data_IF_365406743525
#
_entry.id   IF_365406743525
#
_cell.length_a   1.000
_cell.length_b   1.000
_cell.length_c   1.000
_cell.angle_alpha   90.00
_cell.angle_beta   90.00
_cell.angle_gamma   90.00
#
_symmetry.space_group_name_H-M   'P 1'
#
loop_
_entity.id
_entity.type
_entity.pdbx_description
1 polymer ?
#
# COMPACT_ATOMS: atom_id res chain seq x y z
N UNK A 1 -4.97 20.38 18.58
CA UNK A 1 -4.12 18.89 18.37
C UNK A 1 -4.17 18.58 16.96
N UNK A 2 -3.13 17.51 17.30
CA UNK A 2 -2.83 17.29 15.44
C UNK A 2 -3.82 15.95 15.33
N UNK A 3 -4.63 15.66 14.38
CA UNK A 3 -5.14 14.59 14.11
C UNK A 3 -4.04 13.48 14.11
N UNK A 4 -4.90 12.27 15.12
CA UNK A 4 -3.57 11.10 14.93
C UNK A 4 -3.37 10.92 13.82
N UNK A 5 -2.35 9.89 13.54
CA UNK A 5 -2.35 9.28 12.29
C UNK A 5 -3.14 8.04 11.70
N UNK A 6 -3.72 8.24 10.53
CA UNK A 6 -4.80 7.48 10.17
C UNK A 6 -4.06 6.33 9.09
N UNK A 7 -4.62 5.21 8.86
CA UNK A 7 -3.84 4.15 7.87
C UNK A 7 -2.87 3.47 8.63
N UNK A 8 -2.99 2.35 9.23
CA UNK A 8 -1.73 1.42 9.62
C UNK A 8 -1.70 0.41 8.69
N UNK A 9 -0.14 -0.35 8.30
CA UNK A 9 -0.18 -1.28 7.69
C UNK A 9 1.59 -2.35 8.64
N UNK A 10 1.64 -3.01 8.50
CA UNK A 10 2.87 -3.70 9.34
C UNK A 10 3.04 -5.02 8.65
N UNK A 11 4.74 -5.20 8.39
CA UNK A 11 5.20 -6.00 8.18
C UNK A 11 6.32 -6.27 9.15
N UNK A 12 6.84 -7.62 8.98
CA UNK A 12 7.96 -8.14 9.78
C UNK A 12 9.03 -8.44 8.70
N UNK A 13 9.55 -8.58 8.72
CA UNK A 13 11.31 -8.63 7.70
C UNK A 13 12.63 -8.62 8.60
N UNK A 14 13.21 -10.43 9.05
CA UNK A 14 14.36 -10.21 9.12
C UNK A 14 14.79 -9.94 10.88
N UNK A 15 13.83 -10.07 11.50
CA UNK A 15 13.76 -9.43 12.80
C UNK A 15 13.70 -8.30 13.08
N UNK A 16 13.15 -7.43 11.81
CA UNK A 16 12.96 -5.92 11.92
C UNK A 16 11.35 -6.10 11.53
N UNK A 17 10.63 -4.98 12.47
CA UNK A 17 8.93 -4.88 12.56
C UNK A 17 9.45 -3.57 11.83
N UNK A 18 8.20 -3.34 10.72
CA UNK A 18 8.07 -2.08 9.63
C UNK A 18 6.58 -1.76 10.39
N UNK A 19 6.50 -0.30 10.77
CA UNK A 19 5.12 -0.18 10.68
C UNK A 19 5.27 1.59 10.01
N UNK A 20 4.17 1.17 8.50
CA UNK A 20 3.35 2.18 8.13
C UNK A 20 2.83 3.09 8.42
N UNK A 21 2.05 4.34 8.13
CA UNK A 21 1.26 5.45 8.35
C UNK A 21 1.51 6.34 8.02
N UNK A 22 -0.34 6.97 7.69
CA UNK A 22 -0.35 8.28 7.12
C UNK A 22 -0.12 9.38 8.51
N UNK A 23 0.42 10.51 7.94
CA UNK A 23 0.58 11.57 8.75
C UNK A 23 -0.35 12.86 8.92
N UNK A 24 -0.09 13.51 9.20
CA UNK A 24 -0.90 14.77 9.31
C UNK A 24 -1.46 15.71 7.92
N UNK A 25 -0.13 15.61 7.58
CA UNK A 25 -0.12 15.77 6.05
C UNK A 25 -0.25 15.20 4.92
N UNK A 26 -1.02 14.23 5.36
CA UNK A 26 -1.53 12.98 4.34
C UNK A 26 -0.49 12.63 3.59
N UNK A 27 0.87 12.40 3.77
CA UNK A 27 2.27 11.55 3.56
C UNK A 27 2.44 10.31 4.67
N UNK A 28 2.95 9.09 3.30
CA UNK A 28 3.60 7.83 4.26
C UNK A 28 4.71 7.99 4.87
N UNK A 29 4.60 7.50 6.18
CA UNK A 29 5.97 7.67 6.59
C UNK A 29 5.71 6.09 7.39
N UNK A 30 6.83 5.74 7.61
CA UNK A 30 7.46 4.08 8.74
C UNK A 30 7.92 4.98 9.79
N UNK A 31 8.09 3.77 10.24
CA UNK A 31 8.90 3.22 11.77
C UNK A 31 9.37 1.68 11.36
N UNK A 32 10.60 1.89 11.81
CA UNK A 32 11.65 0.28 11.62
C UNK A 32 12.32 -0.23 13.09
N UNK A 33 12.12 -1.81 13.67
CA UNK A 33 13.00 -2.22 14.41
C UNK A 33 12.50 -1.78 16.10
N UNK A 34 12.63 -1.89 16.80
CA UNK A 34 12.08 -2.04 18.54
C UNK A 34 11.15 -1.11 18.76
N UNK A 35 12.16 0.00 17.75
CA UNK A 35 11.25 1.70 17.86
C UNK A 35 9.82 1.51 17.39
N UNK A 36 9.48 0.48 16.45
CA UNK A 36 8.10 0.37 16.36
C UNK A 36 7.62 -0.61 17.36
N UNK A 37 7.86 -1.24 18.10
CA UNK A 37 6.90 -2.10 18.81
C UNK A 37 6.69 -1.81 19.93
N UNK A 38 8.01 -0.71 20.57
CA UNK A 38 7.69 0.34 21.79
C UNK A 38 6.92 1.37 21.60
N UNK A 39 6.58 2.10 20.15
CA UNK A 39 5.40 3.49 19.66
C UNK A 39 4.15 3.01 19.56
N UNK A 40 3.99 1.47 19.48
CA UNK A 40 2.51 0.68 19.64
C UNK A 40 1.63 1.03 20.93
N UNK A 41 2.62 1.14 21.81
CA UNK A 41 1.75 1.08 23.31
C UNK A 41 1.74 2.63 24.17
N UNK A 42 2.12 3.61 23.47
CA UNK A 42 1.84 5.00 24.18
C UNK A 42 0.69 5.45 23.09
N UNK A 43 0.48 6.34 23.85
CA UNK A 43 -0.31 7.64 22.83
C UNK A 43 0.49 8.24 21.83
N UNK A 44 1.65 7.71 21.02
CA UNK A 44 3.09 7.97 20.76
C UNK A 44 3.34 9.18 19.65
N UNK A 45 3.64 10.26 20.28
CA UNK A 45 4.40 10.87 19.45
C UNK A 45 5.55 10.66 18.76
N UNK A 46 5.38 10.04 17.68
CA UNK A 46 6.21 9.34 16.81
C UNK A 46 7.97 10.04 17.04
N UNK A 47 8.64 9.60 17.53
CA UNK A 47 9.95 10.20 17.79
C UNK A 47 10.48 9.97 16.13
N UNK A 48 11.41 11.03 15.84
CA UNK A 48 12.16 11.80 13.87
C UNK A 48 11.03 10.12 13.06
N UNK A 49 10.17 10.63 12.79
CA UNK A 49 9.32 9.90 11.60
C UNK A 49 10.33 9.75 10.50
N UNK A 50 10.20 8.76 9.66
CA UNK A 50 11.08 8.67 8.65
C UNK A 50 9.83 8.63 7.45
N UNK A 51 10.22 9.86 6.74
CA UNK A 51 9.11 10.30 5.90
C UNK A 51 9.21 8.62 4.44
N UNK A 52 8.49 8.35 3.86
CA UNK A 52 8.63 7.66 2.71
C UNK A 52 8.48 8.94 1.55
N UNK A 53 9.88 9.05 0.76
CA UNK A 53 10.30 10.13 -0.26
C UNK A 53 10.86 9.11 -1.46
N UNK A 54 9.57 9.23 -2.41
CA UNK A 54 9.84 8.53 -3.98
C UNK A 54 10.50 10.11 -4.57
N UNK A 55 11.90 9.63 -5.59
CA UNK A 55 12.39 11.00 -6.13
C UNK A 55 12.93 12.12 -5.43
N UNK A 56 12.61 11.87 -3.82
CA UNK A 56 12.81 13.10 -3.25
C UNK A 56 11.87 13.66 -2.73
N UNK A 57 10.77 13.47 -3.12
CA UNK A 57 9.36 13.74 -3.03
C UNK A 57 8.39 13.02 -1.84
N UNK A 58 7.62 13.67 -0.91
CA UNK A 58 6.70 12.69 -0.22
C UNK A 58 5.28 12.14 -1.09
N UNK A 59 5.15 10.77 -0.97
CA UNK A 59 4.13 9.92 -0.88
C UNK A 59 3.01 10.43 -0.48
N UNK A 60 1.75 10.93 -1.28
CA UNK A 60 0.83 11.49 -0.77
C UNK A 60 -0.58 10.58 -1.01
N UNK A 61 -1.37 10.27 -0.23
CA UNK A 61 -2.57 9.81 0.16
C UNK A 61 -3.57 10.67 0.09
N UNK A 62 -5.12 9.71 -1.12
CA UNK A 62 -6.01 10.91 -1.29
C UNK A 62 -6.58 11.14 0.28
N UNK A 63 -7.47 12.01 0.45
CA UNK A 63 -8.60 12.49 1.77
C UNK A 63 -9.34 12.00 1.85
N UNK A 64 -9.31 11.26 3.12
CA UNK A 64 -10.74 10.20 3.53
C UNK A 64 -10.36 9.29 3.12
N UNK A 65 -9.06 8.27 2.73
CA UNK A 65 -8.66 7.24 2.97
C UNK A 65 -7.84 6.81 3.82
N UNK A 66 -8.44 5.82 4.56
CA UNK A 66 -7.98 5.13 6.42
C UNK A 66 -7.12 3.67 6.21
N UNK A 67 -6.62 3.54 4.98
CA UNK A 67 -6.63 1.93 5.03
C UNK A 67 -4.83 2.33 4.07
N UNK A 68 -4.00 1.06 4.39
CA UNK A 68 -2.40 0.95 3.90
C UNK A 68 -2.64 -0.47 3.41
N UNK A 69 -2.28 -1.09 2.63
CA UNK A 69 -1.85 -2.40 2.51
C UNK A 69 -0.17 -2.51 2.49
N UNK A 70 0.46 -3.57 3.62
CA UNK A 70 1.84 -3.72 2.94
C UNK A 70 2.23 -4.68 3.09
N UNK A 71 3.20 -5.94 2.42
CA UNK A 71 3.55 -7.21 2.31
C UNK A 71 4.99 -6.66 2.05
N UNK A 72 5.75 -8.22 2.45
CA UNK A 72 7.40 -8.34 3.13
C UNK A 72 7.55 -9.52 2.22
N UNK A 73 8.25 -9.43 1.43
CA UNK A 73 9.60 -10.46 0.94
C UNK A 73 10.76 -10.81 0.49
N UNK A 74 11.03 -12.18 0.34
CA UNK A 74 12.65 -11.75 0.07
C UNK A 74 13.80 -11.49 0.91
N UNK A 75 13.71 -11.64 1.99
CA UNK A 75 14.21 -10.65 3.38
C UNK A 75 14.51 -9.45 3.06
N UNK A 76 14.36 -8.51 2.28
CA UNK A 76 14.89 -7.18 1.28
C UNK A 76 13.78 -6.73 1.23
N UNK A 77 12.96 -7.10 0.67
CA UNK A 77 12.03 -6.45 -0.29
C UNK A 77 10.43 -6.32 0.59
N UNK A 78 9.92 -4.72 0.79
CA UNK A 78 9.11 -4.44 1.20
C UNK A 78 7.46 -3.62 -0.18
N UNK A 79 6.49 -3.57 -0.43
CA UNK A 79 5.96 -3.47 -0.69
C UNK A 79 4.56 -2.72 0.43
N UNK A 80 4.36 -1.21 -0.28
CA UNK A 80 3.06 -0.87 0.49
C UNK A 80 2.50 -0.31 -0.77
N UNK A 81 0.98 -1.05 -0.91
CA UNK A 81 -0.31 -0.67 -1.85
C UNK A 81 -1.02 0.81 -0.47
N UNK A 82 -1.46 1.86 -1.05
CA UNK A 82 -2.39 2.95 -0.96
C UNK A 82 -3.38 3.61 -1.82
N UNK A 83 -3.83 4.65 -1.83
CA UNK A 83 -4.71 5.01 -2.52
C UNK A 83 -4.44 6.68 -2.94
N UNK A 84 -4.03 6.79 -3.99
CA UNK A 84 -3.78 8.50 -4.42
C UNK A 84 -5.30 9.10 -5.88
N UNK A 85 -5.04 10.24 -5.31
CA UNK A 85 -5.84 11.22 -6.74
C UNK A 85 -5.48 10.06 -8.13
N UNK A 86 -6.46 10.12 -8.76
CA UNK A 86 -6.16 9.54 -10.61
C UNK A 86 -5.81 11.01 -11.20
N UNK A 87 -4.60 11.14 -11.63
CA UNK A 87 -3.71 12.51 -11.95
C UNK A 87 -4.90 13.03 -13.94
N UNK A 88 -5.58 11.78 -14.41
CA UNK A 88 -6.06 11.77 -15.65
C UNK A 88 -7.28 12.13 -15.13
N UNK A 89 -8.38 11.45 -14.02
CA UNK A 89 -9.77 11.57 -14.58
C UNK A 89 -10.06 12.43 -13.00
N UNK A 90 -10.56 13.55 -12.99
CA UNK A 90 -10.71 14.03 -11.50
C UNK A 90 -11.65 13.14 -11.27
N UNK A 91 -11.63 13.66 -9.62
CA UNK A 91 -12.41 12.71 -8.57
C UNK A 91 -12.52 11.17 -8.77
N UNK A 92 -11.37 10.62 -9.15
CA UNK A 92 -11.59 9.80 -8.92
C UNK A 92 -9.97 9.04 -8.26
N UNK A 93 -10.21 7.97 -7.49
CA UNK A 93 -8.83 7.47 -6.62
C UNK A 93 -8.86 6.17 -7.60
N UNK A 94 -7.10 6.08 -7.38
CA UNK A 94 -6.55 4.80 -8.02
C UNK A 94 -5.75 4.11 -6.81
N UNK A 95 -5.71 2.33 -7.14
CA UNK A 95 -4.55 2.05 -6.29
C UNK A 95 -3.00 2.31 -7.06
N UNK A 96 -2.34 2.39 -5.63
CA UNK A 96 -0.99 2.58 -6.34
C UNK A 96 0.02 2.14 -5.20
N UNK A 97 1.21 1.66 -5.78
CA UNK A 97 2.16 0.85 -5.24
C UNK A 97 3.42 1.52 -4.94
N UNK A 98 4.10 1.52 -3.55
CA UNK A 98 5.64 2.24 -3.64
C UNK A 98 6.38 0.94 -2.71
N UNK A 99 7.73 0.64 -3.43
CA UNK A 99 8.45 -0.39 -3.12
C UNK A 99 9.79 0.26 -2.63
N UNK A 100 10.38 -1.06 -1.99
CA UNK A 100 11.78 -0.93 -1.85
C UNK A 100 12.02 -2.14 -1.51
N UNK A 101 13.67 -2.11 -1.87
CA UNK A 101 13.94 -3.57 -2.18
C UNK A 101 15.39 -3.65 -1.33
N UNK A 102 15.62 -2.73 -0.98
CA UNK A 102 16.80 -2.31 0.49
C UNK A 102 16.37 -2.65 1.54
N UNK A 103 15.12 -2.70 2.58
CA UNK A 103 14.94 -3.04 3.79
C UNK A 103 14.63 -1.39 4.22
N UNK A 104 13.55 -0.64 3.17
CA UNK A 104 13.40 0.75 3.01
C UNK A 104 14.29 1.85 3.62
N UNK A 105 15.78 1.74 2.71
CA UNK A 105 17.13 2.51 2.86
C UNK A 105 16.23 3.47 1.28
N UNK A 106 15.69 2.77 0.14
CA UNK A 106 15.54 3.85 -1.09
C UNK A 106 14.14 2.76 -1.31
N UNK A 107 13.05 3.88 -2.21
CA UNK A 107 11.69 3.74 -2.11
C UNK A 107 11.54 4.09 -3.62
N UNK A 108 11.04 3.50 -4.42
CA UNK A 108 10.44 3.68 -5.43
C UNK A 108 9.17 3.38 -6.29
N UNK A 109 8.61 4.12 -7.34
CA UNK A 109 6.96 4.10 -7.16
C UNK A 109 7.14 2.51 -7.82
N UNK A 110 5.85 1.73 -7.44
CA UNK A 110 6.16 0.46 -7.76
C UNK A 110 5.41 0.58 -9.14
N UNK A 111 4.61 -0.80 -9.88
CA UNK A 111 4.05 -0.94 -11.12
C UNK A 111 2.76 -0.58 -11.18
N UNK A 112 2.50 -0.51 -10.05
CA UNK A 112 0.63 -0.79 -9.75
C UNK A 112 0.40 1.31 -9.64
N UNK A 113 -0.07 1.59 -10.44
CA UNK A 113 -0.78 2.92 -10.74
C UNK A 113 0.36 4.24 -10.73
N UNK A 114 1.54 3.46 -11.79
CA UNK A 114 2.56 4.84 -12.56
C UNK A 114 2.24 5.17 -13.58
N UNK A 115 2.30 6.24 -13.43
CA UNK A 115 1.42 7.12 -14.50
C UNK A 115 2.06 7.05 -16.34
N UNK A 116 3.00 6.41 -16.75
CA UNK A 116 3.77 5.98 -18.00
C UNK A 116 3.23 5.03 -18.44
N UNK A 117 3.63 3.52 -17.34
CA UNK A 117 3.42 2.58 -17.83
C UNK A 117 2.78 1.37 -16.56
N UNK A 118 2.01 1.86 -15.69
CA UNK A 118 1.35 1.22 -14.59
C UNK A 118 -0.07 0.74 -15.44
N UNK A 119 -0.35 -0.73 -14.50
CA UNK A 119 -1.74 -0.50 -14.87
C UNK A 119 -2.34 0.01 -12.99
N UNK A 120 -3.52 0.88 -13.80
CA UNK A 120 -4.53 1.62 -12.83
C UNK A 120 -6.00 0.85 -12.40
N UNK A 121 -6.52 1.03 -11.38
CA UNK A 121 -7.53 0.40 -10.28
C UNK A 121 -8.22 1.45 -9.82
N UNK A 122 -9.74 1.85 -10.23
CA UNK A 122 -10.22 2.81 -9.73
C UNK A 122 -10.97 2.48 -8.34
N UNK A 123 -10.52 2.72 -7.34
CA UNK A 123 -11.17 2.45 -5.76
C UNK A 123 -12.22 3.02 -4.88
N UNK A 124 -12.81 2.02 -4.46
CA UNK A 124 -14.20 3.19 -4.08
C UNK A 124 -13.83 3.60 -2.80
N UNK A 125 -14.24 4.73 -2.56
CA UNK A 125 -13.94 5.95 -1.25
C UNK A 125 -14.37 4.98 -0.36
N UNK A 126 -13.21 4.55 0.75
CA UNK A 126 -13.21 3.89 2.20
C UNK A 126 -13.10 2.40 1.92
N UNK A 127 -12.15 2.15 0.67
CA UNK A 127 -12.23 0.43 0.53
C UNK A 127 -10.64 0.12 1.65
N UNK A 128 -11.26 -0.81 1.90
CA UNK A 128 -9.44 -1.43 2.39
C UNK A 128 -8.75 -1.89 1.57
N UNK A 129 -7.21 -2.25 2.08
CA UNK A 129 -6.63 -2.47 1.12
C UNK A 129 -5.87 -3.74 2.14
N UNK A 130 -5.74 -5.27 1.67
CA UNK A 130 -5.03 -6.50 2.10
C UNK A 130 -4.22 -6.46 0.83
N UNK A 131 -2.53 -6.94 1.67
CA UNK A 131 -1.78 -7.38 0.03
C UNK A 131 -1.28 -9.10 1.03
N UNK A 132 -0.86 -9.81 -0.18
CA UNK A 132 -0.11 -11.10 0.57
C UNK A 132 0.66 -11.54 -0.79
N UNK A 133 1.88 -11.86 -0.48
CA UNK A 133 2.72 -12.67 -1.17
C UNK A 133 2.60 -14.11 -1.23
N UNK A 134 2.49 -14.67 -2.37
CA UNK A 134 2.09 -15.82 -2.39
C UNK A 134 3.79 -16.61 -3.14
N UNK A 135 4.49 -17.19 -2.25
CA UNK A 135 6.01 -17.64 -2.38
C UNK A 135 5.42 -18.53 -3.67
N UNK A 136 5.00 -19.73 -3.67
CA UNK A 136 4.60 -20.82 -4.59
C UNK A 136 4.35 -20.66 -5.62
N UNK A 137 3.96 -19.02 -6.47
CA UNK A 137 3.37 -19.03 -7.64
C UNK A 137 4.46 -17.63 -7.71
N UNK A 138 4.89 -17.24 -6.82
CA UNK A 138 5.70 -15.96 -6.57
C UNK A 138 5.04 -14.94 -7.52
N UNK A 139 3.65 -14.31 -6.85
CA UNK A 139 3.18 -13.24 -6.97
C UNK A 139 2.63 -12.81 -5.86
N UNK A 140 2.18 -11.42 -6.04
CA UNK A 140 0.76 -10.34 -4.94
C UNK A 140 -0.11 -11.02 -5.15
N UNK A 141 -0.92 -10.91 -4.25
CA UNK A 141 -2.34 -10.64 -4.27
C UNK A 141 -2.95 -9.43 -3.54
N UNK A 142 -3.46 -8.63 -3.95
CA UNK A 142 -4.06 -7.28 -3.83
C UNK A 142 -5.48 -7.24 -3.86
N UNK A 143 -6.13 -7.12 -2.35
CA UNK A 143 -7.63 -7.12 -2.51
C UNK A 143 -8.09 -5.29 -2.14
N UNK A 144 -8.85 -4.90 -2.63
CA UNK A 144 -9.68 -3.99 -2.66
C UNK A 144 -11.07 -3.57 -2.78
N UNK A 145 -11.81 -2.96 -2.88
CA UNK A 145 -12.84 -2.56 -3.42
C UNK A 145 -13.29 -2.02 -4.89
N UNK A 146 -13.64 -1.63 -5.69
CA UNK A 146 -13.69 -1.26 -7.26
C UNK A 146 -14.83 0.10 -6.77
N UNK A 147 -14.91 1.50 -7.47
CA UNK A 147 -15.79 2.11 -7.61
C UNK A 147 -17.18 1.90 -8.04
N UNK A 148 -17.54 1.29 -8.82
CA UNK A 148 -18.81 0.78 -9.17
C UNK A 148 -19.26 -0.39 -8.49
N UNK A 149 -18.28 -1.58 -7.81
CA UNK A 149 -18.94 -3.00 -7.08
C UNK A 149 -18.76 -2.69 -5.41
N UNK A 150 -19.79 -2.95 -5.27
CA UNK A 150 -19.63 -3.60 -3.72
C UNK A 150 -19.41 -4.94 -4.00
N UNK A 151 -17.88 -5.77 -4.41
CA UNK A 151 -17.31 -6.63 -4.00
C UNK A 151 -15.83 -6.12 -3.68
N UNK A 152 -15.76 -7.77 -2.88
CA UNK A 152 -14.26 -7.81 -3.08
C UNK A 152 -13.46 -8.07 -4.32
N UNK A 153 -12.38 -7.12 -5.19
CA UNK A 153 -11.59 -7.20 -6.28
C UNK A 153 -10.26 -7.88 -5.90
N UNK A 154 -9.36 -8.47 -6.71
CA UNK A 154 -8.14 -8.87 -6.70
C UNK A 154 -7.37 -8.80 -7.81
N UNK A 155 -6.39 -8.22 -7.32
CA UNK A 155 -5.52 -7.80 -8.36
C UNK A 155 -4.36 -9.06 -8.03
N UNK A 156 -3.63 -9.23 -9.61
CA UNK A 156 -3.13 -10.11 -9.63
C UNK A 156 -1.72 -9.92 -10.14
N UNK A 157 -0.31 -9.44 -9.58
CA UNK A 157 0.79 -8.95 -9.70
C UNK A 157 2.29 -10.39 -9.86
N UNK A 158 2.97 -10.04 -10.58
CA UNK A 158 4.11 -11.28 -10.56
C UNK A 158 4.92 -10.35 -9.27
N UNK A 159 5.82 -11.06 -8.75
CA UNK A 159 6.62 -10.91 -7.78
C UNK A 159 8.06 -10.60 -8.92
N UNK A 160 8.58 -9.16 -8.77
CA UNK A 160 9.91 -8.97 -9.84
C UNK A 160 10.02 -8.01 -10.17
N UNK A 161 11.41 -7.45 -10.40
CA UNK A 161 11.71 -6.12 -11.27
C UNK A 161 10.96 -5.81 -12.61
N UNK A 162 10.87 -6.77 -13.70
CA UNK A 162 10.33 -6.95 -14.84
C UNK A 162 9.00 -7.08 -15.18
N UNK A 163 7.84 -6.38 -14.98
CA UNK A 163 6.90 -6.67 -14.70
C UNK A 163 6.67 -6.08 -16.33
N UNK A 164 6.41 -6.74 -17.37
CA UNK A 164 5.84 -6.84 -18.94
C UNK A 164 4.74 -6.07 -18.82
N UNK A 165 4.61 -5.12 -20.04
CA UNK A 165 3.86 -4.28 -19.90
C UNK A 165 2.27 -5.48 -20.72
N UNK A 166 1.20 -4.84 -20.21
CA UNK A 166 0.14 -5.60 -20.11
C UNK A 166 -0.89 -6.52 -19.31
N UNK A 167 -2.12 -6.26 -18.64
CA UNK A 167 -3.14 -7.09 -18.28
C UNK A 167 -2.49 -8.02 -17.36
N UNK A 168 -2.48 -7.18 -15.81
CA UNK A 168 -2.53 -7.48 -14.65
C UNK A 168 -4.03 -8.13 -14.87
N UNK A 169 -4.65 -8.79 -14.55
CA UNK A 169 -5.94 -9.87 -14.23
C UNK A 169 -6.67 -9.16 -12.72
N UNK A 170 -7.29 -8.28 -13.13
CA UNK A 170 -8.28 -7.68 -11.95
C UNK A 170 -9.30 -8.83 -11.77
N UNK A 171 -9.70 -9.59 -10.92
CA UNK A 171 -10.97 -10.29 -11.10
C UNK A 171 -11.89 -9.05 -10.12
N UNK A 172 -12.88 -8.77 -10.87
CA UNK A 172 -14.10 -7.98 -9.81
C UNK A 172 -14.77 -8.67 -9.42
N UNK A 173 -14.99 -9.54 -8.99
CA UNK A 173 -15.90 -10.76 -8.36
C UNK A 173 -15.46 -11.77 -7.70
N UNK A 174 -14.52 -11.49 -6.64
CA UNK A 174 -14.25 -12.99 -5.71
C UNK A 174 -15.32 -13.22 -4.84
N UNK A 175 -15.88 -12.05 -4.45
CA UNK A 175 -17.10 -12.69 -3.51
C UNK A 175 -18.17 -11.67 -3.02
N UNK A 176 -19.23 -11.36 -3.36
CA UNK A 176 -19.92 -10.25 -2.49
C UNK A 176 -20.03 -10.39 -1.18
N UNK A 177 -20.01 -9.32 -0.05
CA UNK A 177 -19.49 -9.06 0.72
C UNK A 177 -20.76 -9.60 1.88
N UNK A 178 -22.41 -9.09 1.05
CA UNK A 178 -23.11 -10.19 1.86
C UNK A 178 -24.10 -11.60 2.28
N UNK A 179 -22.43 -12.34 1.07
CA UNK A 179 -22.91 -13.76 1.53
C UNK A 179 -21.99 -14.71 2.57
N UNK A 180 -22.60 -15.40 2.76
CA UNK A 180 -21.87 -16.12 4.21
C UNK A 180 -20.53 -17.13 3.92
N UNK A 181 -19.59 -17.72 4.63
CA UNK A 181 -18.47 -18.60 4.30
C UNK A 181 -18.85 -20.01 4.10
#
# INVERSE_FOLDING_TARGET
MTPPPSALAAVELSDTTFLFYVNSHRNIGFLKGDAASEKITEATVYGEPQQVLVDGAPVNVVKGFPHLGAVAYNNTQIRVYYVADNPKVPDENILKEIASDDLGKTWFYGALGREKDGVSYSVSLGSGINAVYLPGVNQFRVYFTKVDEASLAVAYMPAGPDYAKGDWNCAPHLREINKPW
#
